data_IF_556786744287
#
_entry.id   IF_556786744287
#
_cell.length_a   1.000
_cell.length_b   1.000
_cell.length_c   1.000
_cell.angle_alpha   90.00
_cell.angle_beta   90.00
_cell.angle_gamma   90.00
#
_symmetry.space_group_name_H-M   'P 1'
#
loop_
_entity.id
_entity.type
_entity.pdbx_description
1 polymer ?
#
# COMPACT_ATOMS: atom_id res chain seq x y z
N UNK A 1 7.61 -8.05 -64.19
CA UNK A 1 6.19 -7.96 -63.11
C UNK A 1 6.49 -8.25 -61.74
N UNK A 2 6.53 -8.40 -60.87
CA UNK A 2 7.06 -8.68 -59.51
C UNK A 2 8.44 -8.54 -58.96
N UNK A 3 9.05 -7.87 -58.03
CA UNK A 3 8.89 -7.27 -56.71
C UNK A 3 9.83 -7.15 -55.93
N UNK A 4 10.79 -5.85 -55.85
CA UNK A 4 10.50 -5.13 -54.84
C UNK A 4 9.98 -5.95 -53.40
N UNK A 5 11.31 -5.39 -52.24
CA UNK A 5 11.23 -5.55 -50.96
C UNK A 5 12.58 -5.47 -49.99
N UNK A 6 13.31 -4.62 -50.33
CA UNK A 6 13.36 -3.28 -49.13
C UNK A 6 13.51 -3.84 -47.74
N UNK A 7 14.91 -4.30 -47.60
CA UNK A 7 15.51 -4.83 -46.12
C UNK A 7 14.92 -3.72 -45.14
N UNK A 8 14.16 -4.38 -43.71
CA UNK A 8 14.47 -3.35 -43.09
C UNK A 8 14.65 -4.63 -41.77
N UNK A 9 16.06 -4.01 -40.94
CA UNK A 9 16.72 -4.32 -39.92
C UNK A 9 15.88 -3.24 -38.87
N UNK A 10 14.60 -4.25 -38.19
CA UNK A 10 14.05 -4.16 -37.19
C UNK A 10 14.70 -4.18 -35.75
N UNK A 11 15.61 -3.96 -35.56
CA UNK A 11 16.31 -3.93 -34.33
C UNK A 11 15.37 -3.13 -33.31
N UNK A 12 14.48 -2.93 -32.43
CA UNK A 12 13.95 -1.95 -31.85
C UNK A 12 12.66 -2.21 -30.62
N UNK A 13 13.26 -2.62 -29.40
CA UNK A 13 12.83 -2.89 -27.92
C UNK A 13 11.70 -3.33 -28.15
N UNK A 14 11.68 -4.16 -27.79
CA UNK A 14 10.65 -5.27 -26.39
C UNK A 14 10.67 -3.96 -25.06
N UNK A 15 9.89 -3.16 -24.92
CA UNK A 15 9.45 -2.27 -23.74
C UNK A 15 8.71 -3.38 -22.88
N UNK A 16 9.45 -4.33 -22.29
CA UNK A 16 9.24 -4.94 -21.19
C UNK A 16 8.88 -4.48 -20.36
N UNK A 17 7.22 -4.11 -20.05
CA UNK A 17 6.46 -3.56 -18.91
C UNK A 17 7.10 -4.79 -17.33
N UNK A 18 8.31 -3.96 -17.09
CA UNK A 18 8.60 -4.26 -15.66
C UNK A 18 7.74 -3.87 -14.85
N UNK A 19 6.62 -3.64 -14.78
CA UNK A 19 5.35 -3.28 -13.92
C UNK A 19 4.78 -4.14 -12.79
N UNK A 20 5.57 -5.02 -13.10
CA UNK A 20 4.92 -5.97 -12.30
C UNK A 20 5.56 -7.35 -11.12
N UNK A 21 6.81 -6.25 -10.63
CA UNK A 21 7.65 -6.96 -9.32
C UNK A 21 7.50 -6.42 -7.73
N UNK A 22 6.62 -6.03 -7.85
CA UNK A 22 6.47 -5.74 -6.40
C UNK A 22 5.39 -5.54 -5.71
N UNK A 23 3.76 -6.17 -6.03
CA UNK A 23 2.59 -6.60 -5.38
C UNK A 23 2.37 -8.10 -5.34
N UNK A 24 3.10 -8.81 -5.94
CA UNK A 24 2.48 -9.89 -6.06
C UNK A 24 3.00 -11.50 -5.28
N UNK A 25 3.29 -11.14 -4.00
CA UNK A 25 3.99 -12.19 -3.18
C UNK A 25 3.95 -12.25 -1.61
N UNK A 26 3.03 -11.44 -1.73
CA UNK A 26 2.48 -11.78 0.11
C UNK A 26 0.73 -11.73 0.31
N UNK A 27 -0.32 -10.99 -0.84
CA UNK A 27 -0.79 -11.27 -1.07
C UNK A 27 -1.72 -12.45 -1.05
N UNK A 28 -2.09 -13.00 -0.06
CA UNK A 28 -3.12 -14.73 -0.17
C UNK A 28 -1.95 -15.76 1.46
N UNK A 29 -1.07 -14.94 1.70
CA UNK A 29 -0.60 -15.87 3.07
C UNK A 29 -1.04 -14.71 4.32
N UNK A 30 -1.57 -16.01 5.36
CA UNK A 30 -1.92 -15.27 6.84
C UNK A 30 -1.06 -14.32 7.05
N UNK A 31 -1.04 -13.45 8.17
CA UNK A 31 -0.03 -12.90 8.63
C UNK A 31 -0.19 -13.71 10.24
N UNK A 32 1.26 -14.15 10.86
CA UNK A 32 1.58 -13.94 11.30
C UNK A 32 1.53 -13.31 12.61
N UNK A 33 0.95 -11.88 12.91
CA UNK A 33 1.16 -11.29 13.85
C UNK A 33 -0.78 -10.65 14.20
N UNK A 34 -1.12 -10.35 15.30
CA UNK A 34 -2.57 -9.84 15.28
C UNK A 34 -2.74 -8.19 14.49
N UNK A 35 -3.62 -8.33 14.54
CA UNK A 35 -4.19 -6.89 14.08
C UNK A 35 -3.17 -5.99 15.08
N UNK A 36 -3.08 -6.28 15.88
CA UNK A 36 -2.79 -5.44 17.54
C UNK A 36 -1.48 -4.97 17.40
N UNK A 37 -0.89 -5.85 16.99
CA UNK A 37 0.62 -6.22 16.79
C UNK A 37 1.56 -5.45 15.62
N UNK A 38 0.43 -5.75 14.52
CA UNK A 38 0.83 -4.90 13.14
C UNK A 38 0.47 -3.63 13.29
N UNK A 39 -0.49 -3.05 14.03
CA UNK A 39 -0.60 -1.70 14.18
C UNK A 39 0.34 -0.77 15.38
N UNK A 40 0.73 -1.47 16.51
CA UNK A 40 2.07 -1.23 17.06
C UNK A 40 3.19 -0.93 16.49
N UNK A 41 3.07 -2.50 15.84
CA UNK A 41 4.36 -2.35 14.89
C UNK A 41 4.66 -0.80 13.59
N UNK A 42 3.22 -0.95 13.52
CA UNK A 42 3.79 0.45 12.13
C UNK A 42 3.67 1.87 12.63
N UNK A 43 2.72 2.43 13.81
CA UNK A 43 3.03 3.18 14.46
C UNK A 43 4.34 3.57 14.77
N UNK A 44 5.29 2.25 15.83
CA UNK A 44 6.65 2.36 15.97
C UNK A 44 7.00 3.01 14.57
N UNK A 45 7.15 2.32 13.93
CA UNK A 45 8.13 2.82 12.68
C UNK A 45 7.91 4.31 11.80
N UNK A 46 6.44 4.55 11.97
CA UNK A 46 6.20 6.13 11.58
C UNK A 46 6.70 7.29 12.48
N UNK A 47 6.79 6.67 13.57
CA UNK A 47 7.65 7.50 14.09
C UNK A 47 9.04 7.31 14.19
N UNK A 48 9.36 6.31 14.15
CA UNK A 48 11.18 6.48 13.88
C UNK A 48 11.04 7.02 12.75
N UNK A 49 10.59 7.24 11.67
CA UNK A 49 10.62 7.70 10.05
C UNK A 49 10.64 8.94 10.16
N UNK A 50 10.04 9.30 11.34
CA UNK A 50 9.66 11.07 11.38
C UNK A 50 8.64 11.49 10.96
N UNK A 51 7.50 10.94 11.15
CA UNK A 51 6.23 11.21 11.17
C UNK A 51 5.87 11.96 12.79
N UNK A 52 5.36 12.80 12.93
CA UNK A 52 4.88 13.29 14.39
C UNK A 52 3.88 12.69 15.00
N UNK A 53 3.80 12.53 16.29
CA UNK A 53 2.93 11.79 17.43
C UNK A 53 1.56 12.25 16.44
N UNK A 54 1.24 13.08 16.57
CA UNK A 54 -0.16 13.91 15.50
C UNK A 54 -0.51 12.97 14.20
N UNK A 55 0.27 13.35 13.31
CA UNK A 55 0.43 12.80 12.10
C UNK A 55 0.05 10.99 12.10
N UNK A 56 1.30 10.81 12.71
CA UNK A 56 0.74 9.12 12.99
C UNK A 56 -0.44 8.65 13.81
N UNK A 57 -1.04 9.89 14.49
CA UNK A 57 -2.54 9.44 15.31
C UNK A 57 -3.40 9.50 14.42
N UNK A 58 -3.66 10.47 13.58
CA UNK A 58 -3.96 11.13 12.40
C UNK A 58 -4.69 9.64 11.53
N UNK A 59 -3.28 9.67 11.10
CA UNK A 59 -3.24 8.40 9.72
C UNK A 59 -3.81 7.32 10.49
N UNK A 60 -3.41 6.65 11.32
CA UNK A 60 -3.47 5.18 12.37
C UNK A 60 -5.21 4.85 12.58
N UNK A 61 -5.70 6.07 12.96
CA UNK A 61 -6.91 6.34 13.40
C UNK A 61 -7.94 5.95 12.18
N UNK A 62 -7.35 6.84 11.18
CA UNK A 62 -8.71 6.51 9.63
C UNK A 62 -7.69 5.35 9.06
N UNK A 63 -7.12 4.66 8.81
CA UNK A 63 -6.92 3.01 8.58
C UNK A 63 -7.14 2.17 9.78
N UNK A 64 -7.68 2.29 11.02
CA UNK A 64 -8.27 1.41 11.95
C UNK A 64 -9.92 1.47 11.46
N UNK A 65 -10.72 2.69 11.27
CA UNK A 65 -11.83 2.98 10.70
C UNK A 65 -12.20 2.33 9.73
N UNK A 66 -10.80 2.65 8.36
CA UNK A 66 -11.25 1.78 7.58
C UNK A 66 -11.10 -0.08 7.29
N UNK A 67 -9.89 -0.49 8.13
CA UNK A 67 -9.53 -1.69 8.25
C UNK A 67 -11.05 -2.47 8.83
N UNK A 68 -11.40 -1.96 10.26
CA UNK A 68 -12.23 -2.16 11.21
C UNK A 68 -13.78 -2.29 10.33
N UNK A 69 -14.19 -1.74 9.17
CA UNK A 69 -15.14 -1.74 8.29
C UNK A 69 -14.97 -3.50 7.89
N UNK A 70 -14.38 -3.76 7.15
CA UNK A 70 -14.41 -5.32 7.03
C UNK A 70 -14.74 -6.31 8.24
N UNK A 71 -15.16 -6.90 8.22
CA UNK A 71 -15.82 -7.96 9.03
C UNK A 71 -15.72 -9.22 8.82
N UNK A 72 -15.41 -10.62 9.67
CA UNK A 72 -15.60 -11.75 9.33
C UNK A 72 -16.43 -12.23 8.02
N UNK A 73 -17.89 -11.67 7.93
CA UNK A 73 -19.06 -11.94 6.78
C UNK A 73 -17.95 -11.72 5.92
N UNK A 74 -17.36 -10.35 5.29
CA UNK A 74 -16.99 -9.81 4.27
C UNK A 74 -15.29 -10.46 3.81
N UNK A 75 -14.97 -11.96 4.72
CA UNK A 75 -13.96 -12.84 4.31
C UNK A 75 -13.94 -13.54 2.77
N UNK A 76 -13.08 -13.76 1.63
CA UNK A 76 -13.35 -14.54 0.86
C UNK A 76 -12.94 -15.91 1.96
N UNK A 77 -13.05 -17.29 0.74
CA UNK A 77 -12.33 -18.61 1.75
C UNK A 77 -10.73 -18.85 1.95
N UNK A 78 -9.82 -17.99 1.04
CA UNK A 78 -8.74 -17.73 1.81
C UNK A 78 -8.36 -17.00 3.30
N UNK A 79 -9.55 -16.19 3.31
CA UNK A 79 -9.71 -15.07 4.29
C UNK A 79 -9.96 -16.15 5.42
N UNK A 80 -11.25 -16.63 5.27
CA UNK A 80 -11.65 -17.38 6.23
C UNK A 80 -10.63 -18.46 6.95
N UNK A 81 -9.75 -18.88 6.16
CA UNK A 81 -9.02 -19.92 6.68
C UNK A 81 -7.87 -19.02 7.14
N UNK A 82 -7.45 -17.91 7.52
CA UNK A 82 -6.77 -16.96 7.97
C UNK A 82 -7.02 -16.35 9.34
N UNK A 83 -8.50 -16.32 9.23
CA UNK A 83 -9.02 -15.40 10.56
C UNK A 83 -9.23 -13.98 9.92
N UNK A 84 -10.42 -13.24 10.82
CA UNK A 84 -10.21 -11.62 10.44
C UNK A 84 -8.97 -10.81 10.92
N UNK A 85 -8.62 -11.31 12.08
CA UNK A 85 -7.55 -10.05 12.70
C UNK A 85 -5.91 -10.65 12.22
N UNK A 86 -5.87 -11.72 11.48
CA UNK A 86 -4.50 -12.07 10.55
C UNK A 86 -4.77 -11.01 9.16
N UNK A 87 -6.11 -11.44 8.59
CA UNK A 87 -6.59 -10.51 7.20
C UNK A 87 -6.08 -9.23 7.49
N UNK A 88 -6.92 -8.67 8.44
CA UNK A 88 -6.55 -7.14 8.99
C UNK A 88 -5.06 -6.33 9.27
N UNK A 89 -4.32 -7.29 10.11
CA UNK A 89 -2.94 -7.23 10.01
C UNK A 89 -2.09 -7.07 8.30
N UNK A 90 -2.67 -7.85 7.58
CA UNK A 90 -1.87 -8.21 6.22
C UNK A 90 -2.11 -6.67 6.02
N UNK A 91 -3.07 -5.86 5.40
CA UNK A 91 -3.12 -4.47 5.21
C UNK A 91 -1.99 -3.86 5.79
N UNK A 92 -2.28 -3.67 7.03
CA UNK A 92 -0.63 -3.05 7.31
C UNK A 92 0.55 -3.93 7.11
N UNK A 93 0.51 -5.17 7.24
CA UNK A 93 2.01 -5.92 6.78
C UNK A 93 2.46 -5.24 5.37
N UNK A 94 1.39 -5.16 4.24
CA UNK A 94 1.61 -4.80 3.10
C UNK A 94 2.38 -3.29 2.81
N UNK A 95 1.37 -2.14 4.08
CA UNK A 95 1.81 -1.41 3.83
C UNK A 95 3.36 -0.97 4.29
N UNK A 96 3.42 -1.73 5.54
CA UNK A 96 5.43 -1.91 5.94
C UNK A 96 5.99 -1.86 5.24
N UNK A 97 5.73 -2.56 4.51
CA UNK A 97 6.66 -3.44 3.61
C UNK A 97 6.86 -1.95 2.14
N UNK A 98 5.82 -1.94 1.99
CA UNK A 98 5.64 -0.72 0.62
C UNK A 98 6.24 1.18 1.47
N UNK A 99 5.85 1.36 2.54
CA UNK A 99 6.19 2.72 2.78
C UNK A 99 7.99 2.88 3.07
N UNK A 100 8.43 1.74 3.73
CA UNK A 100 9.65 1.82 4.41
C UNK A 100 10.96 1.47 3.63
N UNK A 101 11.03 1.31 2.34
CA UNK A 101 11.99 1.65 1.67
C UNK A 101 12.57 2.69 1.21
N UNK A 102 12.11 3.97 1.64
CA UNK A 102 12.36 5.25 1.31
C UNK A 102 14.20 5.72 1.78
N UNK A 103 14.82 5.34 0.95
CA UNK A 103 16.38 5.36 0.98
C UNK A 103 16.91 6.78 1.77
N UNK A 104 17.58 7.05 2.60
CA UNK A 104 18.47 8.39 2.47
C UNK A 104 18.46 9.60 1.69
N UNK A 105 18.17 10.22 1.17
CA UNK A 105 18.89 10.83 0.11
C UNK A 105 17.36 11.67 -1.12
N UNK A 106 16.49 11.16 -0.71
CA UNK A 106 15.56 11.50 -1.76
C UNK A 106 15.51 12.88 -1.31
N UNK A 107 15.60 13.53 -2.47
CA UNK A 107 15.75 15.59 -2.45
C UNK A 107 14.77 16.42 -2.11
N UNK A 108 13.36 15.70 -2.15
CA UNK A 108 12.09 16.25 -1.56
C UNK A 108 11.83 16.55 -0.27
N UNK A 109 11.47 17.26 0.22
CA UNK A 109 11.17 17.47 1.29
C UNK A 109 9.76 17.35 1.62
N UNK A 110 9.70 15.81 2.20
CA UNK A 110 8.25 14.99 2.82
C UNK A 110 7.01 16.23 3.67
N UNK A 111 7.91 16.84 4.41
CA UNK A 111 6.90 17.68 5.51
C UNK A 111 6.57 18.87 4.72
N UNK A 112 6.99 19.10 3.63
CA UNK A 112 5.90 20.11 2.73
C UNK A 112 4.59 19.99 2.62
N UNK A 113 3.87 20.85 2.67
CA UNK A 113 2.43 20.47 2.85
C UNK A 113 1.28 20.66 1.70
N UNK A 114 0.52 19.99 1.25
CA UNK A 114 -0.60 20.44 -0.20
C UNK A 114 -1.64 20.79 0.05
N UNK A 115 -2.50 21.18 -0.44
CA UNK A 115 -3.88 21.06 -0.22
C UNK A 115 -4.27 19.64 -1.12
N UNK A 116 -5.80 19.69 -0.22
CA UNK A 116 -6.29 17.71 -0.91
C UNK A 116 -7.79 18.55 -0.83
N UNK A 117 -9.12 17.54 -1.79
CA UNK A 117 -9.97 17.48 -1.47
C UNK A 117 -10.73 17.27 -0.48
N UNK A 118 -9.89 17.10 0.71
CA UNK A 118 -10.33 17.11 1.99
C UNK A 118 -9.97 15.75 2.68
N UNK A 119 -8.71 14.60 1.80
CA UNK A 119 -8.89 13.46 2.31
C UNK A 119 -8.41 13.44 3.84
N UNK A 120 -9.53 12.35 4.31
CA UNK A 120 -9.38 11.76 5.17
C UNK A 120 -10.01 13.22 6.53
N UNK A 121 -10.83 14.19 6.14
CA UNK A 121 -11.43 15.42 6.70
C UNK A 121 -10.19 16.08 6.84
N UNK A 122 -9.08 16.44 6.29
CA UNK A 122 -7.97 17.19 6.28
C UNK A 122 -7.94 17.83 4.90
N UNK A 123 -8.50 19.40 5.01
CA UNK A 123 -7.39 19.68 3.37
C UNK A 123 -6.29 20.12 3.03
N UNK A 124 -5.82 20.59 4.45
CA UNK A 124 -4.18 20.45 4.74
C UNK A 124 -3.23 18.97 4.70
N UNK A 125 -2.60 18.49 3.85
CA UNK A 125 -2.05 17.25 4.35
C UNK A 125 -0.70 17.43 4.10
N UNK A 126 0.78 17.06 4.48
CA UNK A 126 2.11 16.72 4.20
C UNK A 126 2.11 15.92 3.26
N UNK A 127 3.09 15.68 2.26
CA UNK A 127 3.73 15.10 1.39
C UNK A 127 3.86 13.29 2.05
N UNK A 128 4.26 13.45 3.57
CA UNK A 128 4.53 12.02 4.09
C UNK A 128 3.23 11.21 4.41
N UNK A 129 2.09 11.95 4.56
CA UNK A 129 1.04 11.71 5.25
C UNK A 129 0.14 11.20 3.96
N UNK A 130 0.47 11.95 2.31
CA UNK A 130 -0.44 11.44 1.45
C UNK A 130 0.23 10.40 0.87
N UNK A 131 1.47 10.01 0.66
CA UNK A 131 2.19 8.88 0.56
C UNK A 131 1.39 7.79 1.39
N UNK A 132 1.34 7.63 2.86
CA UNK A 132 0.95 6.99 3.86
C UNK A 132 -0.18 6.39 3.13
N UNK A 133 -1.45 7.58 2.63
CA UNK A 133 -2.57 7.43 2.02
C UNK A 133 -2.56 6.58 1.26
N UNK A 134 -2.24 7.10 0.21
CA UNK A 134 -2.13 6.39 -1.10
C UNK A 134 -1.50 5.00 -1.03
N UNK A 135 -0.67 4.49 -0.31
CA UNK A 135 0.40 3.18 -0.61
C UNK A 135 -0.80 2.55 0.76
N UNK A 136 -1.85 3.29 1.72
CA UNK A 136 -2.77 2.27 2.36
C UNK A 136 -3.77 1.99 1.40
N UNK A 137 -4.51 2.58 0.48
CA UNK A 137 -5.48 2.19 -0.40
C UNK A 137 -5.08 1.38 -1.29
N UNK A 138 -3.92 0.94 -1.30
CA UNK A 138 -3.33 0.29 -2.77
C UNK A 138 -3.15 -1.09 -2.23
N UNK A 139 -2.69 -1.04 -0.50
CA UNK A 139 -2.59 -2.11 0.18
C UNK A 139 -3.97 -2.87 0.55
N UNK A 140 -4.68 -1.74 0.67
CA UNK A 140 -6.38 -2.52 1.33
C UNK A 140 -6.90 -2.95 0.03
N UNK A 141 -6.87 -2.82 -1.21
CA UNK A 141 -7.21 -3.12 -2.58
C UNK A 141 -6.50 -4.83 -2.61
N UNK A 142 -5.40 -4.03 -2.44
CA UNK A 142 -4.56 -6.04 -2.74
C UNK A 142 -5.40 -6.85 -1.50
N UNK A 143 -5.22 -6.21 -0.52
CA UNK A 143 -6.30 -7.35 0.71
C UNK A 143 -7.31 -7.65 0.17
N UNK A 144 -8.02 -6.52 -0.41
CA UNK A 144 -9.72 -6.92 -0.82
C UNK A 144 -9.46 -8.05 -1.76
N UNK A 145 -8.36 -8.01 -3.10
CA UNK A 145 -8.63 -8.84 -4.11
C UNK A 145 -8.17 -10.73 -3.00
N UNK A 146 -7.57 -10.64 -2.13
CA UNK A 146 -6.66 -11.69 -1.68
C UNK A 146 -7.37 -12.44 -0.22
N UNK A 147 -8.04 -11.88 0.02
CA UNK A 147 -8.87 -12.10 1.83
C UNK A 147 -10.55 -11.65 1.94
N UNK A 148 -10.75 -10.33 1.37
CA UNK A 148 -12.19 -10.06 1.56
C UNK A 148 -12.73 -10.60 0.66
N UNK A 149 -13.87 -10.24 0.89
CA UNK A 149 -14.88 -10.83 -1.03
C UNK A 149 -15.21 -8.81 -1.21
N UNK A 150 -15.24 -8.26 -2.43
CA UNK A 150 -14.57 -7.36 -3.39
C UNK A 150 -15.98 -6.53 -3.27
#
# INVERSE_FOLDING_TARGET
MNGMGLGFILGGLALSLACSSFVAYSAGQCSAKSYREARAVMTSRLLATGYSKTQASFLMRNADRMISAHRTDSLNDNGRTCGIDSARAQVLGYLDKQLFPLKPGSGASLDGERQTEAFWGRKRLTVRELLFIGQFHGCLGAAKEHLFRG
#
